data_IF_981632473975
#
_entry.id   IF_981632473975
#
_cell.length_a   1.000
_cell.length_b   1.000
_cell.length_c   1.000
_cell.angle_alpha   90.00
_cell.angle_beta   90.00
_cell.angle_gamma   90.00
#
_symmetry.space_group_name_H-M   'P 1'
#
loop_
_entity.id
_entity.type
_entity.pdbx_description
1 polymer ?
#
# COMPACT_ATOMS: atom_id res chain seq x y z
N UNK A 1 17.47 -20.83 5.11
CA UNK A 1 16.17 -19.97 5.77
C UNK A 1 15.55 -20.83 6.74
N UNK A 2 14.77 -20.60 8.26
CA UNK A 2 13.88 -20.88 8.99
C UNK A 2 12.93 -20.24 9.20
N UNK A 3 11.87 -20.92 9.48
CA UNK A 3 10.32 -20.40 9.97
C UNK A 3 9.88 -20.66 10.99
N UNK A 4 9.95 -19.59 11.75
CA UNK A 4 8.68 -19.85 13.03
C UNK A 4 7.46 -19.89 12.68
N UNK A 5 6.45 -20.78 13.03
CA UNK A 5 5.12 -21.01 12.50
C UNK A 5 4.35 -21.27 13.70
N UNK A 6 3.39 -20.83 14.08
CA UNK A 6 2.29 -20.48 15.04
C UNK A 6 0.32 -20.56 14.92
N UNK A 7 -0.15 -21.26 14.86
CA UNK A 7 -1.79 -21.25 14.71
C UNK A 7 -2.38 -20.13 16.04
N UNK A 8 -2.86 -19.49 15.50
CA UNK A 8 -3.74 -18.46 16.40
C UNK A 8 -5.20 -18.25 16.04
N UNK A 9 -6.41 -18.24 16.86
CA UNK A 9 -7.52 -17.82 16.63
C UNK A 9 -7.24 -16.01 15.96
N UNK A 10 -8.32 -15.83 15.22
CA UNK A 10 -7.96 -14.79 13.89
C UNK A 10 -8.83 -13.31 14.78
N UNK A 11 -9.12 -13.57 15.75
CA UNK A 11 -9.39 -12.43 16.78
C UNK A 11 -7.80 -11.66 17.47
N UNK A 12 -7.02 -12.49 17.43
CA UNK A 12 -5.52 -12.64 17.29
C UNK A 12 -4.94 -11.85 16.42
N UNK A 13 -5.25 -11.36 15.49
CA UNK A 13 -4.57 -11.63 13.91
C UNK A 13 -3.88 -9.76 14.16
N UNK A 14 -4.65 -9.27 15.02
CA UNK A 14 -4.09 -7.87 14.96
C UNK A 14 -3.03 -7.53 16.39
N UNK A 15 -3.02 -8.37 17.20
CA UNK A 15 -1.94 -8.52 18.34
C UNK A 15 -1.15 -8.72 17.87
N UNK A 16 -0.53 -9.83 16.40
CA UNK A 16 0.09 -10.22 16.40
C UNK A 16 1.10 -9.43 14.94
N UNK A 17 0.41 -8.63 14.59
CA UNK A 17 0.25 -7.17 13.27
C UNK A 17 1.32 -6.33 14.24
N UNK A 18 0.80 -5.53 15.43
CA UNK A 18 1.59 -4.89 15.80
C UNK A 18 2.80 -5.68 16.91
N UNK A 19 2.65 -6.68 17.36
CA UNK A 19 3.89 -7.42 17.67
C UNK A 19 5.09 -7.33 17.13
N UNK A 20 5.22 -8.09 15.71
CA UNK A 20 5.73 -7.71 14.88
C UNK A 20 6.29 -6.80 14.06
N UNK A 21 5.38 -5.54 14.45
CA UNK A 21 5.28 -4.22 13.76
C UNK A 21 6.63 -4.28 13.08
N UNK A 22 7.18 -3.66 11.88
CA UNK A 22 8.21 -3.45 10.95
C UNK A 22 8.70 -4.66 10.94
N UNK A 23 8.53 -5.42 10.83
CA UNK A 23 9.54 -6.84 10.76
C UNK A 23 9.04 -7.00 8.86
N UNK A 24 9.40 -7.05 8.37
CA UNK A 24 9.24 -7.45 6.49
C UNK A 24 9.21 -8.98 6.21
N UNK A 25 9.67 -9.92 7.83
CA UNK A 25 9.76 -11.07 7.41
C UNK A 25 8.21 -11.99 7.72
N UNK A 26 7.52 -11.23 8.21
CA UNK A 26 6.20 -11.30 9.13
C UNK A 26 5.30 -11.95 8.52
N UNK A 27 4.97 -12.66 8.04
CA UNK A 27 3.43 -13.20 7.48
C UNK A 27 2.31 -13.72 8.38
N UNK A 28 1.11 -13.44 7.57
CA UNK A 28 0.10 -14.01 8.43
C UNK A 28 -1.23 -14.60 7.26
N UNK A 29 -1.27 -15.75 7.32
CA UNK A 29 -2.26 -16.24 6.61
C UNK A 29 -3.57 -16.42 7.01
N UNK A 30 -4.61 -16.17 6.69
CA UNK A 30 -6.41 -16.33 7.14
C UNK A 30 -6.31 -17.56 6.46
N UNK A 31 -6.99 -18.81 7.63
CA UNK A 31 -6.78 -20.12 7.19
C UNK A 31 -8.48 -20.54 6.52
N UNK A 32 -8.73 -21.47 5.67
CA UNK A 32 -9.87 -21.81 5.61
C UNK A 32 -10.93 -21.96 6.86
N UNK A 33 -12.27 -21.17 6.37
CA UNK A 33 -12.96 -21.15 7.81
C UNK A 33 -13.04 -19.88 8.46
N UNK A 34 -11.89 -19.09 8.37
CA UNK A 34 -12.03 -17.35 9.12
C UNK A 34 -11.22 -17.31 10.36
N UNK A 35 -11.29 -18.38 10.75
CA UNK A 35 -11.68 -18.32 12.36
C UNK A 35 -9.88 -18.75 13.02
N UNK A 36 -9.23 -19.18 12.50
CA UNK A 36 -7.50 -19.11 12.53
C UNK A 36 -7.10 -18.45 11.97
N UNK A 37 -6.01 -18.14 12.12
CA UNK A 37 -4.54 -17.87 11.30
C UNK A 37 -2.99 -18.32 11.44
N UNK A 38 -2.49 -18.67 10.68
CA UNK A 38 -0.98 -19.20 10.51
C UNK A 38 -0.44 -17.54 10.30
N UNK A 39 0.64 -17.66 11.66
CA UNK A 39 1.81 -16.61 11.78
C UNK A 39 3.04 -17.12 11.20
N UNK A 40 3.81 -16.70 10.97
CA UNK A 40 4.94 -17.01 10.17
C UNK A 40 5.63 -15.99 10.11
N UNK A 41 7.45 -16.37 10.91
CA UNK A 41 8.22 -15.50 10.68
C UNK A 41 9.63 -16.12 10.10
N UNK A 42 9.55 -15.34 9.40
CA UNK A 42 11.00 -15.78 8.14
C UNK A 42 12.40 -15.29 8.95
N UNK A 43 13.11 -16.32 9.13
CA UNK A 43 14.51 -15.90 9.91
C UNK A 43 15.81 -16.45 9.13
N UNK A 44 16.74 -15.75 9.18
CA UNK A 44 18.21 -16.18 8.53
C UNK A 44 18.69 -17.30 8.99
N UNK A 45 18.39 -17.12 10.70
CA UNK A 45 19.30 -17.84 11.40
C UNK A 45 18.47 -18.83 12.55
N UNK A 46 19.02 -20.16 12.65
CA UNK A 46 17.65 -20.93 13.57
C UNK A 46 17.34 -20.51 14.62
N UNK A 47 18.99 -19.43 15.33
CA UNK A 47 18.24 -19.30 16.93
C UNK A 47 17.48 -18.20 16.89
N UNK A 48 17.19 -17.10 16.11
CA UNK A 48 16.06 -16.27 16.21
C UNK A 48 14.81 -16.62 15.57
N UNK A 49 14.66 -17.80 14.93
CA UNK A 49 13.39 -18.54 14.83
C UNK A 49 13.05 -19.37 16.17
N UNK A 50 13.89 -20.13 16.95
CA UNK A 50 14.25 -20.53 17.73
C UNK A 50 13.83 -20.21 19.52
N UNK A 51 14.28 -18.50 19.49
CA UNK A 51 14.20 -17.69 20.63
C UNK A 51 12.11 -16.71 20.46
N UNK A 52 12.05 -17.28 19.10
CA UNK A 52 10.23 -16.37 18.69
C UNK A 52 9.92 -17.82 19.10
N UNK A 53 9.99 -18.88 19.18
CA UNK A 53 9.71 -20.17 19.37
C UNK A 53 9.03 -20.35 20.95
N UNK A 54 10.76 -20.21 21.23
CA UNK A 54 10.48 -20.22 23.28
C UNK A 54 9.46 -18.94 24.16
N UNK A 55 9.55 -17.71 23.52
CA UNK A 55 8.79 -16.91 23.94
C UNK A 55 6.73 -16.73 23.11
N UNK A 56 6.77 -17.37 22.06
CA UNK A 56 5.58 -17.26 21.78
C UNK A 56 4.78 -18.86 21.52
N UNK A 57 5.68 -19.65 22.02
CA UNK A 57 5.49 -21.26 21.29
C UNK A 57 5.17 -21.16 19.86
N UNK A 58 4.63 -22.32 19.38
CA UNK A 58 4.62 -22.64 18.18
C UNK A 58 5.67 -23.50 17.66
N UNK A 59 6.10 -23.81 16.59
CA UNK A 59 7.27 -24.79 15.79
C UNK A 59 7.87 -24.00 14.84
N UNK A 60 9.17 -24.83 14.88
CA UNK A 60 10.24 -23.77 13.83
C UNK A 60 10.52 -25.16 12.59
N UNK A 61 10.45 -24.47 11.33
CA UNK A 61 11.29 -25.71 10.33
C UNK A 61 12.11 -25.04 9.83
N UNK A 62 12.92 -25.52 8.87
CA UNK A 62 13.87 -25.37 8.18
C UNK A 62 13.22 -25.49 6.58
N UNK A 63 13.21 -24.23 5.87
CA UNK A 63 12.95 -24.67 4.42
C UNK A 63 13.78 -25.22 3.71
N UNK A 64 13.34 -26.10 2.62
CA UNK A 64 14.28 -26.54 1.53
C UNK A 64 14.39 -25.26 0.94
N UNK A 65 15.75 -25.74 0.18
CA UNK A 65 16.72 -24.55 -0.25
C UNK A 65 16.13 -23.89 -1.87
N UNK A 66 14.67 -24.85 -2.11
CA UNK A 66 13.70 -24.39 -3.54
C UNK A 66 12.31 -23.96 -2.73
N UNK A 67 11.71 -23.64 -1.57
CA UNK A 67 10.94 -23.33 -0.80
C UNK A 67 10.32 -21.75 -1.80
N UNK A 68 11.22 -21.35 -2.17
CA UNK A 68 10.68 -20.15 -3.46
C UNK A 68 9.96 -20.59 -4.86
N UNK A 69 10.17 -21.40 -5.43
CA UNK A 69 9.36 -22.02 -6.27
C UNK A 69 8.13 -22.81 -6.09
N UNK A 70 8.24 -23.05 -4.65
CA UNK A 70 6.25 -23.72 -4.50
C UNK A 70 5.58 -22.38 -4.61
N UNK A 71 4.48 -23.04 -5.67
CA UNK A 71 3.63 -21.89 -5.94
C UNK A 71 2.77 -21.26 -4.55
N UNK A 72 3.05 -20.12 -4.31
CA UNK A 72 2.24 -19.61 -4.01
C UNK A 72 0.81 -19.52 -4.30
N UNK A 73 -0.03 -19.33 -3.57
CA UNK A 73 -1.50 -19.46 -4.73
C UNK A 73 -1.88 -17.80 -5.07
N UNK A 74 -1.81 -18.24 -6.26
CA UNK A 74 -2.15 -16.77 -6.70
C UNK A 74 -3.38 -15.74 -6.22
N UNK A 75 -2.92 -14.47 -5.47
CA UNK A 75 -3.79 -13.43 -5.56
C UNK A 75 -4.54 -13.79 -6.45
N UNK A 76 -6.64 -13.31 -6.24
CA UNK A 76 -7.38 -13.35 -6.81
C UNK A 76 -7.20 -12.03 -7.45
N UNK A 77 -7.85 -11.84 -8.86
CA UNK A 77 -7.18 -10.36 -9.84
C UNK A 77 -8.39 -9.26 -8.92
N UNK A 78 -7.82 -8.07 -8.34
CA UNK A 78 -8.87 -7.26 -8.02
C UNK A 78 -9.57 -6.35 -9.31
N UNK A 79 -11.09 -5.88 -8.86
CA UNK A 79 -11.48 -5.05 -9.92
C UNK A 79 -11.13 -3.95 -9.23
N UNK A 80 -10.95 -2.71 -9.85
CA UNK A 80 -11.20 -1.38 -9.75
C UNK A 80 -11.62 -0.72 -9.99
N UNK A 81 -13.09 -0.08 -9.49
CA UNK A 81 -14.24 0.22 -10.62
C UNK A 81 -14.26 -0.21 -12.09
N UNK A 82 -14.75 0.42 -13.13
CA UNK A 82 -14.71 -0.27 -14.22
C UNK A 82 -12.91 -0.42 -14.98
N UNK A 83 -12.29 0.38 -14.39
CA UNK A 83 -11.11 1.14 -14.93
C UNK A 83 -9.77 -0.31 -14.97
N UNK A 84 -9.71 -0.64 -13.52
CA UNK A 84 -8.33 -1.57 -13.73
C UNK A 84 -9.05 -3.10 -13.18
N UNK A 85 -8.15 -3.77 -13.48
CA UNK A 85 -7.95 -5.41 -13.29
C UNK A 85 -6.50 -5.11 -12.50
N UNK A 86 -6.57 -5.23 -11.61
CA UNK A 86 -5.49 -6.11 -10.79
C UNK A 86 -4.67 -7.44 -10.40
N UNK A 87 -3.72 -7.70 -10.84
CA UNK A 87 -3.44 -8.84 -10.85
C UNK A 87 -1.93 -9.46 -10.30
N UNK A 88 -1.66 -10.60 -9.41
CA UNK A 88 -0.43 -10.92 -9.60
C UNK A 88 0.37 -11.81 -11.10
N UNK A 89 -0.34 -12.18 -11.47
CA UNK A 89 -0.23 -12.90 -12.70
C UNK A 89 0.97 -12.13 -13.43
N UNK A 90 2.03 -12.40 -14.17
CA UNK A 90 3.29 -11.69 -14.76
C UNK A 90 3.61 -12.89 -16.13
N UNK A 91 2.59 -13.45 -16.62
CA UNK A 91 2.63 -14.24 -17.62
C UNK A 91 1.91 -13.35 -19.11
N UNK A 92 2.65 -13.45 -20.21
CA UNK A 92 2.30 -12.27 -21.16
C UNK A 92 1.04 -13.06 -21.62
N UNK A 93 1.01 -14.65 -21.84
CA UNK A 93 -0.01 -15.03 -22.06
C UNK A 93 -1.54 -15.21 -21.42
N UNK A 94 -1.08 -15.28 -20.12
CA UNK A 94 -2.42 -15.22 -19.29
C UNK A 94 -3.06 -13.86 -19.21
N UNK A 95 -1.82 -13.00 -19.24
CA UNK A 95 -2.54 -11.38 -18.57
C UNK A 95 -3.28 -11.26 -20.32
N UNK A 96 -2.85 -12.03 -21.32
CA UNK A 96 -4.05 -11.26 -22.72
C UNK A 96 -4.88 -11.83 -22.09
N UNK A 97 -5.33 -13.35 -21.87
CA UNK A 97 -6.41 -13.64 -21.62
C UNK A 97 -7.43 -12.98 -20.51
N UNK A 98 -6.59 -12.58 -19.74
CA UNK A 98 -7.72 -12.11 -18.63
C UNK A 98 -7.87 -10.54 -19.22
N UNK A 99 -7.53 -10.07 -19.90
CA UNK A 99 -7.88 -9.23 -20.99
C UNK A 99 -8.91 -9.67 -21.77
N UNK A 100 -9.21 -10.34 -22.16
CA UNK A 100 -10.52 -10.80 -23.14
C UNK A 100 -11.65 -11.24 -22.33
N UNK A 101 -11.02 -11.43 -21.03
CA UNK A 101 -11.95 -11.86 -20.16
C UNK A 101 -13.07 -10.76 -19.37
N UNK A 102 -12.00 -9.73 -19.46
CA UNK A 102 -12.54 -7.98 -19.16
C UNK A 102 -12.26 -6.95 -19.55
N UNK A 103 -13.29 -7.21 -21.24
CA UNK A 103 -12.85 -6.42 -21.74
C UNK A 103 -12.91 -4.81 -20.87
N UNK A 104 -12.69 -3.46 -21.89
CA UNK A 104 -12.84 -2.32 -20.99
C UNK A 104 -11.72 -1.94 -19.67
N UNK A 105 -11.11 -2.87 -19.22
CA UNK A 105 -10.29 -2.95 -18.00
C UNK A 105 -9.10 -3.01 -18.20
N UNK A 106 -8.25 -1.89 -18.07
CA UNK A 106 -6.51 -2.07 -18.20
C UNK A 106 -6.12 -2.77 -17.03
N UNK A 107 -5.13 -3.62 -17.44
CA UNK A 107 -4.67 -4.79 -16.94
C UNK A 107 -3.24 -4.30 -16.22
N UNK A 108 -3.10 -4.06 -14.48
CA UNK A 108 -1.99 -3.76 -13.82
C UNK A 108 -1.38 -5.30 -13.14
N UNK A 109 -0.14 -5.36 -13.76
CA UNK A 109 0.60 -6.72 -12.98
C UNK A 109 1.56 -6.34 -12.20
N UNK A 110 1.24 -6.62 -10.72
CA UNK A 110 2.00 -6.88 -9.42
C UNK A 110 2.36 -8.20 -8.99
N UNK A 111 2.89 -8.70 -9.29
CA UNK A 111 3.72 -10.17 -9.25
C UNK A 111 3.79 -10.10 -7.44
N UNK A 112 3.44 -11.02 -6.42
CA UNK A 112 3.49 -11.35 -5.31
C UNK A 112 4.62 -11.01 -5.14
N UNK A 113 5.39 -10.27 -4.27
CA UNK A 113 6.69 -10.49 -3.99
C UNK A 113 6.74 -9.67 -2.46
N UNK A 114 7.85 -9.75 -1.89
CA UNK A 114 8.18 -9.33 -0.32
C UNK A 114 7.99 -7.84 0.09
N UNK A 115 7.39 -7.12 -0.91
CA UNK A 115 6.96 -5.82 -1.03
C UNK A 115 5.68 -5.35 -0.72
N UNK A 116 4.89 -4.64 0.08
CA UNK A 116 3.75 -4.16 0.30
C UNK A 116 3.07 -3.78 -0.87
N UNK A 117 2.26 -4.19 -1.42
CA UNK A 117 0.72 -3.57 -2.13
C UNK A 117 0.37 -4.26 -2.98
N UNK A 118 0.34 -5.60 -3.12
CA UNK A 118 -0.23 -6.47 -4.28
C UNK A 118 -1.26 -5.89 -4.57
N UNK A 119 -2.55 -5.01 -4.07
CA UNK A 119 -3.68 -4.58 -4.52
C UNK A 119 -4.94 -5.48 -4.29
N UNK A 120 -4.94 -6.38 -3.06
CA UNK A 120 -6.11 -7.30 -2.77
C UNK A 120 -5.66 -6.67 -1.28
N UNK A 121 -5.30 -6.02 -0.56
CA UNK A 121 -5.40 -5.83 0.45
C UNK A 121 -6.45 -4.96 0.32
N UNK A 122 -7.00 -4.55 1.73
CA UNK A 122 -8.02 -3.71 1.77
C UNK A 122 -7.55 -1.99 1.61
N UNK A 123 -6.41 -1.49 2.35
CA UNK A 123 -6.24 -0.46 1.87
C UNK A 123 -5.79 -0.14 0.72
N UNK A 124 -5.21 -0.61 -0.24
CA UNK A 124 -4.72 -0.40 -1.52
C UNK A 124 -5.54 -0.56 -2.05
N UNK A 125 -6.47 -1.32 -2.30
CA UNK A 125 -8.15 -1.69 -3.21
C UNK A 125 -8.68 -0.41 -3.14
N UNK A 126 -8.65 0.08 -1.70
CA UNK A 126 -9.58 1.13 -1.56
C UNK A 126 -9.08 2.66 -1.90
N UNK A 127 -7.57 2.66 -1.57
CA UNK A 127 -6.90 3.90 -2.15
C UNK A 127 -7.10 4.39 -3.65
N UNK A 128 -6.94 2.99 -4.43
CA UNK A 128 -7.25 3.03 -5.61
C UNK A 128 -8.71 3.31 -6.51
N UNK A 129 -9.73 2.91 -5.82
CA UNK A 129 -10.80 3.46 -5.81
C UNK A 129 -11.06 4.72 -5.75
N UNK A 130 -10.13 5.66 -4.73
CA UNK A 130 -10.14 7.09 -4.36
C UNK A 130 -9.83 7.71 -5.02
N UNK A 131 -8.55 6.75 -5.90
CA UNK A 131 -7.85 7.34 -7.08
C UNK A 131 -8.62 7.63 -8.18
N UNK A 132 -9.10 6.45 -8.64
CA UNK A 132 -9.75 6.45 -9.96
C UNK A 132 -11.15 7.48 -10.41
N UNK A 133 -11.77 7.74 -8.61
CA UNK A 133 -12.88 8.88 -8.63
C UNK A 133 -12.31 10.16 -8.79
N UNK A 134 -10.94 10.70 -8.19
CA UNK A 134 -9.98 11.65 -8.39
C UNK A 134 -9.87 12.27 -9.55
N UNK A 135 -9.19 10.81 -10.23
CA UNK A 135 -8.64 11.31 -11.55
C UNK A 135 -9.91 11.40 -12.25
N UNK A 136 -11.14 10.99 -12.50
CA UNK A 136 -12.71 11.34 -13.10
C UNK A 136 -12.99 12.95 -12.66
N UNK A 137 -12.79 13.58 -11.68
CA UNK A 137 -13.02 14.75 -11.24
C UNK A 137 -12.24 15.66 -11.68
N UNK A 138 -10.89 15.45 -11.88
CA UNK A 138 -9.58 16.05 -13.13
C UNK A 138 -9.57 15.65 -14.50
N UNK A 139 -10.48 14.98 -15.15
CA UNK A 139 -10.68 14.77 -16.32
C UNK A 139 -10.39 15.91 -17.37
N UNK A 140 -9.05 15.98 -18.31
CA UNK A 140 -8.82 16.84 -19.53
C UNK A 140 -8.11 17.91 -18.14
N UNK A 141 -7.92 17.86 -17.15
CA UNK A 141 -6.48 18.67 -16.11
C UNK A 141 -5.32 17.97 -16.44
N UNK A 142 -4.01 18.50 -16.46
CA UNK A 142 -2.90 18.73 -16.13
C UNK A 142 -2.85 18.15 -14.50
N UNK A 143 -2.14 17.38 -13.83
CA UNK A 143 -1.88 16.90 -12.27
C UNK A 143 -0.83 16.09 -12.15
N UNK A 144 -0.14 16.38 -11.58
CA UNK A 144 0.75 15.26 -10.47
C UNK A 144 0.56 15.02 -9.59
N UNK A 145 1.55 13.70 -9.45
CA UNK A 145 1.26 12.82 -7.76
C UNK A 145 2.55 12.74 -7.14
N UNK A 146 2.77 11.93 -6.22
CA UNK A 146 3.13 12.28 -5.35
C UNK A 146 2.92 11.03 -4.18
N UNK A 147 3.26 9.63 -4.78
CA UNK A 147 3.20 8.00 -3.80
C UNK A 147 4.19 7.79 -2.60
N UNK A 148 4.07 8.29 -1.45
CA UNK A 148 4.77 8.16 -0.64
C UNK A 148 4.38 6.82 0.50
N UNK A 149 5.64 6.08 0.47
CA UNK A 149 5.63 4.79 0.97
C UNK A 149 4.85 3.99 0.17
N UNK A 150 5.96 3.96 -1.15
CA UNK A 150 4.67 3.34 -2.76
C UNK A 150 5.20 1.71 -2.94
N UNK A 151 5.55 0.89 -1.85
CA UNK A 151 6.01 -0.09 -2.11
C UNK A 151 5.99 -0.91 -3.16
N UNK A 152 5.09 -0.94 -3.76
CA UNK A 152 5.21 -1.93 -4.85
C UNK A 152 5.24 -1.12 -6.10
N UNK A 153 4.72 0.10 -5.83
CA UNK A 153 4.84 0.97 -7.02
C UNK A 153 3.31 1.19 -7.94
N UNK A 154 2.46 0.28 -7.04
CA UNK A 154 0.84 -0.17 -7.94
C UNK A 154 0.31 1.52 -7.58
N UNK A 155 0.24 2.01 -6.85
CA UNK A 155 -0.61 3.68 -6.93
C UNK A 155 -0.32 4.87 -7.69
N UNK A 156 1.21 4.77 -7.67
CA UNK A 156 2.30 5.88 -8.98
C UNK A 156 1.83 5.09 -10.12
N UNK A 157 1.79 3.35 -10.52
CA UNK A 157 1.43 3.15 -11.70
C UNK A 157 0.34 3.51 -11.95
N UNK A 158 -1.16 3.10 -11.14
CA UNK A 158 -2.40 3.56 -11.34
C UNK A 158 -2.70 5.22 -11.84
N UNK A 159 -1.76 6.03 -11.05
CA UNK A 159 -2.02 7.21 -10.89
C UNK A 159 -1.06 7.75 -12.85
N UNK A 160 -0.29 7.09 -12.87
CA UNK A 160 0.13 7.40 -14.52
C UNK A 160 -1.02 6.95 -15.64
N UNK A 161 -1.19 5.75 -15.49
CA UNK A 161 -2.70 5.26 -16.10
C UNK A 161 -4.04 5.52 -16.17
N UNK A 162 -3.90 6.77 -15.30
CA UNK A 162 -5.37 7.34 -15.08
C UNK A 162 -4.67 8.79 -15.50
N UNK A 163 -3.63 8.93 -16.45
CA UNK A 163 -3.29 10.12 -17.24
C UNK A 163 -2.71 11.30 -16.39
N UNK A 164 -2.16 10.84 -15.07
CA UNK A 164 -1.42 11.86 -14.08
C UNK A 164 -0.18 12.17 -15.22
N UNK A 165 0.16 13.49 -14.66
CA UNK A 165 1.61 13.95 -15.30
C UNK A 165 3.07 13.08 -14.98
N UNK A 166 3.89 13.98 -14.53
CA UNK A 166 4.65 13.68 -13.84
C UNK A 166 4.69 12.87 -12.24
N UNK A 167 4.95 11.87 -11.98
CA UNK A 167 4.98 11.34 -10.51
C UNK A 167 5.99 11.18 -9.43
N UNK A 168 6.42 11.32 -8.72
CA UNK A 168 7.01 11.16 -7.40
C UNK A 168 6.36 9.75 -6.91
N UNK A 169 7.79 8.95 -6.75
CA UNK A 169 7.11 7.99 -5.53
C UNK A 169 8.58 7.74 -4.55
N UNK A 170 8.30 7.63 -3.52
CA UNK A 170 9.14 7.25 -2.49
C UNK A 170 8.55 6.05 -1.58
N UNK A 171 9.64 5.70 -1.40
CA UNK A 171 10.04 4.28 -0.60
C UNK A 171 11.60 4.63 0.77
N UNK A 172 11.31 4.00 2.19
CA UNK A 172 12.29 4.04 2.72
C UNK A 172 13.48 2.88 2.80
N UNK A 173 12.96 1.66 2.42
CA UNK A 173 13.00 0.32 1.92
C UNK A 173 13.60 0.16 0.59
N UNK A 174 14.91 0.14 0.38
CA UNK A 174 16.06 0.42 -0.99
C UNK A 174 15.36 -1.09 -2.03
N UNK A 175 15.11 -2.76 -0.89
CA UNK A 175 14.35 -3.21 -1.85
C UNK A 175 12.65 -3.17 -2.64
N UNK A 176 12.06 -1.90 -1.47
CA UNK A 176 10.64 -1.80 -2.23
C UNK A 176 11.08 -0.76 -3.39
N UNK A 177 11.71 0.24 -3.24
CA UNK A 177 12.53 0.83 -4.16
C UNK A 177 12.50 0.05 -5.70
N UNK A 178 13.22 -0.46 -5.35
CA UNK A 178 14.12 -1.42 -6.67
C UNK A 178 12.46 -2.50 -7.22
N UNK A 179 11.55 -2.87 -6.37
CA UNK A 179 10.65 -3.71 -6.72
C UNK A 179 9.68 -2.34 -7.30
N UNK A 180 9.15 -1.16 -7.18
CA UNK A 180 7.98 -0.52 -7.60
C UNK A 180 8.94 0.27 -9.02
N UNK A 181 10.63 0.11 -8.87
CA UNK A 181 10.96 0.42 -10.98
C UNK A 181 10.94 -0.88 -11.91
N UNK A 182 11.21 -2.16 -11.31
CA UNK A 182 10.73 -3.42 -12.01
C UNK A 182 9.31 -3.44 -12.20
N UNK A 183 8.06 -2.90 -11.15
CA UNK A 183 6.85 -2.74 -11.70
C UNK A 183 6.36 -1.64 -12.79
N UNK A 184 7.00 -0.55 -12.53
CA UNK A 184 6.80 0.49 -12.79
C UNK A 184 7.30 -0.24 -15.09
N UNK A 185 8.36 -0.65 -15.15
CA UNK A 185 9.13 -1.33 -17.32
C UNK A 185 7.86 -2.22 -17.04
N UNK A 186 7.64 -3.35 -15.81
CA UNK A 186 6.63 -4.17 -16.35
C UNK A 186 5.52 -3.57 -17.01
N UNK A 187 4.76 -2.64 -16.61
CA UNK A 187 3.62 -2.06 -16.74
C UNK A 187 4.03 -0.92 -17.60
N UNK A 188 5.11 -1.12 -18.25
CA UNK A 188 5.18 0.20 -19.10
C UNK A 188 5.05 1.30 -19.31
N UNK A 189 5.03 1.66 -17.64
CA UNK A 189 5.14 3.16 -17.43
C UNK A 189 6.41 4.03 -17.51
N UNK A 190 6.22 5.25 -17.75
CA UNK A 190 7.26 5.91 -17.73
C UNK A 190 6.56 7.05 -16.66
N UNK A 191 8.00 8.36 -16.91
CA UNK A 191 7.26 9.44 -15.97
C UNK A 191 7.32 9.24 -14.06
N UNK A 192 7.87 8.26 -14.02
CA UNK A 192 7.85 8.07 -12.40
C UNK A 192 9.25 8.04 -11.98
N UNK A 193 9.39 9.40 -10.98
CA UNK A 193 10.48 9.35 -10.34
C UNK A 193 10.59 8.25 -8.74
N UNK A 194 11.42 7.39 -9.05
CA UNK A 194 11.64 6.34 -8.08
C UNK A 194 12.70 6.35 -7.45
N UNK A 195 12.59 7.33 -5.70
CA UNK A 195 13.52 7.68 -4.44
C UNK A 195 13.68 6.49 -3.65
N UNK A 196 14.38 6.01 -2.84
CA UNK A 196 14.79 5.62 -1.98
C UNK A 196 14.77 6.65 -0.99
N UNK A 197 13.93 7.43 0.30
CA UNK A 197 14.02 8.43 0.95
C UNK A 197 12.97 8.01 1.90
N UNK A 198 13.50 8.68 2.93
CA UNK A 198 12.69 8.80 4.24
C UNK A 198 11.78 9.92 4.09
N UNK A 199 10.10 9.40 4.76
CA UNK A 199 9.51 10.94 4.40
C UNK A 199 9.76 11.70 5.40
N UNK A 200 10.32 11.76 6.46
CA UNK A 200 10.06 12.32 7.49
C UNK A 200 11.31 13.19 7.46
N UNK A 201 12.34 12.95 6.50
CA UNK A 201 13.35 14.07 6.08
C UNK A 201 13.51 14.44 4.41
N UNK A 202 12.20 14.36 4.19
CA UNK A 202 11.77 14.76 2.54
C UNK A 202 11.88 16.07 2.73
N UNK A 203 12.08 16.52 1.59
CA UNK A 203 11.24 18.04 1.57
C UNK A 203 10.86 17.66 0.40
N UNK A 204 9.49 18.18 0.02
CA UNK A 204 9.05 18.30 -0.89
C UNK A 204 9.02 19.41 -2.25
N UNK A 205 9.04 19.17 -3.00
CA UNK A 205 8.95 20.52 -4.11
C UNK A 205 7.46 21.67 -3.99
N UNK A 206 8.33 22.97 -3.72
CA UNK A 206 7.49 24.56 -3.70
C UNK A 206 6.18 24.29 -3.57
N UNK A 207 6.18 23.89 -5.34
CA UNK A 207 4.80 24.04 -5.42
C UNK A 207 3.24 22.90 -5.24
N UNK A 208 4.08 21.81 -4.36
CA UNK A 208 3.53 20.86 -3.98
C UNK A 208 3.05 19.51 -5.00
N UNK A 209 1.76 18.93 -5.10
CA UNK A 209 1.46 17.98 -5.90
C UNK A 209 0.08 18.04 -5.66
N UNK A 210 -0.43 17.91 -7.16
CA UNK A 210 -1.68 17.71 -6.54
C UNK A 210 -2.48 17.02 -6.28
N UNK A 211 -1.97 15.65 -6.39
CA UNK A 211 -2.35 14.39 -5.40
C UNK A 211 -1.83 14.00 -4.74
N UNK A 212 -1.35 13.85 -3.13
CA UNK A 212 -0.67 13.15 -2.47
C UNK A 212 -1.10 12.18 -2.24
N UNK A 213 -0.61 10.89 -2.45
CA UNK A 213 -0.78 9.07 -1.41
C UNK A 213 0.11 8.71 -0.94
N UNK A 214 -0.48 8.35 0.55
CA UNK A 214 0.02 7.94 1.85
C UNK A 214 -0.54 6.35 2.26
N UNK A 215 -0.29 5.13 1.74
CA UNK A 215 -0.96 4.20 2.14
C UNK A 215 0.30 3.73 3.43
N UNK A 216 0.87 4.34 4.37
CA UNK A 216 1.72 4.15 5.87
C UNK A 216 1.00 3.25 6.88
N UNK A 217 1.78 3.32 7.72
CA UNK A 217 1.16 2.98 9.01
C UNK A 217 1.03 4.36 9.98
N UNK A 218 0.01 4.28 10.91
CA UNK A 218 -0.89 5.51 11.38
C UNK A 218 0.30 6.13 12.17
N UNK A 219 1.95 5.37 13.09
CA UNK A 219 2.74 6.00 13.41
C UNK A 219 3.40 7.00 12.70
N UNK A 220 3.82 6.65 11.65
CA UNK A 220 4.88 7.27 10.67
C UNK A 220 3.46 8.65 10.29
N UNK A 221 2.41 8.31 9.98
CA UNK A 221 2.01 9.08 9.42
C UNK A 221 1.68 10.27 10.36
N UNK A 222 1.57 10.28 11.42
CA UNK A 222 1.53 10.90 12.75
C UNK A 222 2.80 11.91 12.73
N UNK A 223 3.78 11.23 12.36
CA UNK A 223 5.22 12.11 12.26
C UNK A 223 5.13 12.96 10.98
N UNK A 224 4.62 12.19 10.10
CA UNK A 224 4.79 12.92 8.86
C UNK A 224 3.79 13.98 8.15
N UNK A 225 2.86 14.04 9.37
CA UNK A 225 2.30 15.11 8.52
C UNK A 225 2.67 16.29 8.11
N UNK A 226 3.50 17.32 9.37
CA UNK A 226 4.15 18.58 9.33
C UNK A 226 5.17 18.61 7.15
N UNK A 227 5.12 17.26 6.80
CA UNK A 227 5.46 16.86 5.25
C UNK A 227 4.90 16.85 4.50
N UNK A 228 3.74 16.27 4.82
CA UNK A 228 2.46 15.75 3.70
C UNK A 228 1.76 17.13 3.41
N UNK A 229 1.44 17.80 4.51
CA UNK A 229 1.09 19.54 4.53
C UNK A 229 1.49 20.04 3.31
N UNK A 230 2.71 20.35 3.61
CA UNK A 230 3.55 20.84 2.49
C UNK A 230 3.39 20.32 1.26
N UNK A 231 3.90 19.08 1.22
CA UNK A 231 2.92 18.21 -0.27
C UNK A 231 2.32 18.52 -1.44
N UNK A 232 1.13 19.07 -0.36
CA UNK A 232 -0.13 19.08 -1.15
C UNK A 232 -0.25 20.56 -2.09
N UNK A 233 -0.26 20.49 -3.08
CA UNK A 233 -0.70 21.73 -3.36
C UNK A 233 -2.18 22.35 -3.23
N UNK A 234 -2.07 23.96 -3.63
CA UNK A 234 -3.20 24.57 -3.39
C UNK A 234 -4.35 23.80 -4.46
N UNK A 235 -5.59 23.61 -3.67
CA UNK A 235 -7.30 22.58 -4.04
C UNK A 235 -6.30 21.60 -4.19
N UNK A 236 -5.27 20.91 -4.15
CA UNK A 236 -4.59 19.11 -3.85
C UNK A 236 -5.50 18.05 -2.99
N UNK A 237 -5.58 17.13 -3.57
CA UNK A 237 -5.94 16.27 -2.58
C UNK A 237 -5.34 15.21 -2.38
N UNK A 238 -5.22 14.74 -0.99
CA UNK A 238 -5.11 13.94 0.09
C UNK A 238 -5.49 12.45 -0.33
N UNK A 239 -4.45 11.29 0.05
CA UNK A 239 -5.48 10.13 0.02
C UNK A 239 -4.30 9.20 1.18
N UNK A 240 -5.20 8.88 2.28
CA UNK A 240 -4.41 8.24 3.49
C UNK A 240 -5.01 6.87 3.89
N UNK A 241 -3.93 5.72 3.85
CA UNK A 241 -4.53 4.70 4.39
C UNK A 241 -3.57 4.05 5.04
N UNK A 242 -3.36 2.82 5.83
CA UNK A 242 -2.45 1.84 6.67
C UNK A 242 -2.99 2.31 7.85
N UNK A 243 -4.34 2.85 7.88
CA UNK A 243 -4.81 3.21 9.44
C UNK A 243 -5.37 2.52 10.17
N UNK A 244 -5.13 2.01 11.32
CA UNK A 244 -6.02 1.01 12.01
C UNK A 244 -7.44 1.76 12.68
N UNK A 245 -8.56 1.39 12.52
CA UNK A 245 -9.79 1.49 12.68
C UNK A 245 -9.71 2.38 14.98
N UNK A 246 -8.89 1.23 15.38
CA UNK A 246 -8.65 1.56 16.42
C UNK A 246 -7.36 3.14 16.99
N UNK A 247 -6.82 3.06 15.42
CA UNK A 247 -5.97 4.25 15.86
C UNK A 247 -6.15 5.42 15.24
N UNK A 248 -7.75 5.37 14.06
CA UNK A 248 -8.33 6.49 13.26
C UNK A 248 -8.40 7.73 14.33
N UNK A 249 -8.75 7.98 15.07
CA UNK A 249 -8.91 9.31 16.32
C UNK A 249 -7.43 9.35 16.19
N UNK A 250 -6.34 9.18 16.95
CA UNK A 250 -5.07 9.68 17.01
C UNK A 250 -4.69 10.16 15.48
N UNK A 251 -4.68 9.62 14.48
CA UNK A 251 -4.59 10.12 13.17
C UNK A 251 -5.21 11.24 12.98
N UNK A 252 -6.29 10.99 12.81
CA UNK A 252 -6.80 12.57 12.30
C UNK A 252 -6.98 13.35 13.17
N UNK A 253 -7.08 13.35 14.81
CA UNK A 253 -6.79 14.76 15.20
C UNK A 253 -4.92 15.43 14.89
N UNK A 254 -4.11 14.52 14.94
CA UNK A 254 -2.65 15.00 14.93
C UNK A 254 -2.83 15.48 12.89
N UNK A 255 -4.13 15.04 11.80
CA UNK A 255 -3.71 15.24 10.42
C UNK A 255 -4.36 16.83 11.01
N UNK A 256 -5.72 16.84 11.75
CA UNK A 256 -6.11 18.38 12.02
C UNK A 256 -5.50 19.21 12.21
N UNK A 257 -4.38 18.83 13.59
CA UNK A 257 -3.33 20.05 13.75
C UNK A 257 -2.58 20.61 13.03
N UNK A 258 -2.30 19.78 12.13
CA UNK A 258 -1.17 20.10 11.35
C UNK A 258 -1.75 20.97 9.76
N UNK A 259 -3.74 21.48 9.85
CA UNK A 259 -4.46 21.71 9.19
C UNK A 259 -4.65 21.07 8.01
N UNK A 260 -4.71 19.41 8.24
CA UNK A 260 -5.51 18.60 7.58
C UNK A 260 -7.29 18.48 7.47
N UNK A 261 -7.79 18.51 6.57
CA UNK A 261 -9.15 17.99 6.68
C UNK A 261 -9.65 16.72 6.21
N UNK A 262 -10.49 16.21 6.31
CA UNK A 262 -11.11 14.80 5.46
C UNK A 262 -12.48 15.06 4.66
N UNK A 263 -12.77 14.96 3.74
CA UNK A 263 -13.92 15.18 3.24
C UNK A 263 -14.75 14.18 2.77
N UNK A 264 -13.80 12.70 2.92
CA UNK A 264 -14.47 11.51 2.72
C UNK A 264 -13.78 10.39 3.54
N UNK A 265 -13.90 9.23 4.38
CA UNK A 265 -13.99 8.39 4.99
C UNK A 265 -14.56 7.08 4.46
N UNK A 266 -13.80 6.04 4.70
CA UNK A 266 -14.31 4.63 4.52
C UNK A 266 -13.29 3.78 5.38
N UNK A 267 -14.06 3.00 6.17
CA UNK A 267 -13.71 1.74 6.52
C UNK A 267 -14.39 0.49 6.20
N UNK A 268 -12.32 -0.80 5.75
CA UNK A 268 -13.53 -1.40 5.53
C UNK A 268 -12.61 -2.61 6.42
N UNK A 269 -13.82 -3.50 7.16
CA UNK A 269 -13.01 -4.38 7.87
C UNK A 269 -12.36 -3.23 8.93
N UNK A 270 -11.29 -3.67 9.54
CA UNK A 270 -10.32 -3.14 10.34
C UNK A 270 -9.17 -1.28 10.03
N UNK A 271 -9.53 -1.49 8.85
CA UNK A 271 -8.68 -0.27 8.57
C UNK A 271 -9.60 0.68 7.83
N UNK A 272 -9.25 1.80 8.00
CA UNK A 272 -9.85 2.73 7.55
C UNK A 272 -8.57 3.90 6.25
N UNK A 273 -9.40 4.56 5.42
CA UNK A 273 -8.71 4.81 4.07
C UNK A 273 -9.55 6.48 4.22
N UNK A 274 -9.20 7.76 3.89
CA UNK A 274 -9.55 8.76 4.14
C UNK A 274 -8.68 9.37 2.99
N UNK A 275 -9.97 10.35 2.24
CA UNK A 275 -9.50 11.50 1.11
C UNK A 275 -9.74 13.14 1.78
N UNK A 276 -9.14 14.07 1.40
CA UNK A 276 -9.11 15.28 1.88
C UNK A 276 -7.99 16.06 1.53
N UNK A 277 -7.57 17.30 2.20
CA UNK A 277 -6.65 18.20 1.77
C UNK A 277 -6.19 19.28 2.83
N UNK A 278 -5.69 19.88 2.41
CA UNK A 278 -5.26 21.08 3.61
C UNK A 278 -6.73 22.15 3.89
N UNK A 279 -7.19 22.14 5.03
CA UNK A 279 -8.46 22.77 5.50
C UNK A 279 -8.89 24.29 4.39
N UNK A 280 -8.19 24.81 4.56
CA UNK A 280 -7.89 25.95 3.91
C UNK A 280 -8.71 25.77 2.63
N UNK A 281 -7.98 25.19 1.98
CA UNK A 281 -8.93 25.07 0.84
C UNK A 281 -10.00 24.32 0.71
N UNK A 282 -10.69 23.32 1.61
CA UNK A 282 -11.85 22.88 1.94
C UNK A 282 -12.85 23.56 2.10
N UNK A 283 -12.51 24.91 2.95
CA UNK A 283 -13.05 26.16 3.19
C UNK A 283 -13.85 26.50 1.88
N UNK A 284 -13.31 27.02 1.52
CA UNK A 284 -13.02 27.34 0.37
C UNK A 284 -14.07 26.94 -0.73
N UNK A 285 -13.66 25.67 -0.97
CA UNK A 285 -14.95 25.29 -1.68
C UNK A 285 -15.95 24.88 -1.35
N UNK A 286 -16.57 25.29 0.00
CA UNK A 286 -17.72 24.97 0.61
C UNK A 286 -18.54 26.12 0.52
N UNK A 287 -18.12 27.43 0.12
CA UNK A 287 -18.57 28.82 0.26
C UNK A 287 -18.87 29.02 -1.30
#
# INVERSE_FOLDING_TARGET
>A
MFVWSKLSPSKWMDAWEERFSGNPNLAIEILKGGKTVRVEVYCEKKQEAEAIAEQFGGSVRTLAKDWHKAEVAMPRPVKVRDVFLVTGESRPKELAKLGKEHPGREIISIPPEMAFGTGDHATTSTCLRMLVDIARERKGADWSVADLGTGTGLLAIAARKLGSGPAYACDFDPFAVKVAAENLDRNGVDGVEVKEQDILKWKPRKKGYDVVLANIFSTVLIQAWPVIVRSIAPGGDLIVSGILASQAWDVFTAAATNGIGFTKVVRKGKWVTARGGRMVDLEESAG
#
